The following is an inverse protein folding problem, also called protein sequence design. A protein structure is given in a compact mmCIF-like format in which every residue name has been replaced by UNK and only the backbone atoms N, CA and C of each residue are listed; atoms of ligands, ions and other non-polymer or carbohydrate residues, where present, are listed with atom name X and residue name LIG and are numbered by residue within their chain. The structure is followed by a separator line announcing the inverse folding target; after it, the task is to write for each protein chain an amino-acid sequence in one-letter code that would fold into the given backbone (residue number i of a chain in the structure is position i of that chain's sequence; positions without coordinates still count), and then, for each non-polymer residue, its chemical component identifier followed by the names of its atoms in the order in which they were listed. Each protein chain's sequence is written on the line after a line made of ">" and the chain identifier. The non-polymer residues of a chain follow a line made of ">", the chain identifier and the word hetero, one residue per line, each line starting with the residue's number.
data_IF_646423314515
#
_entry.id   IF_646423314515
#
_cell.length_a   1.000
_cell.length_b   1.000
_cell.length_c   1.000
_cell.angle_alpha   90.00
_cell.angle_beta   90.00
_cell.angle_gamma   90.00
#
_symmetry.space_group_name_H-M   'P 1'
#
loop_
_entity.id
_entity.type
_entity.pdbx_description
1 polymer ?
#
# COMPACT_ATOMS: atom_id res chain seq x y z
N UNK A 1 21.25 -10.89 64.95
CA UNK A 1 21.74 -11.83 64.40
C UNK A 1 21.59 -11.73 63.00
N UNK A 2 22.72 -11.17 62.16
CA UNK A 2 23.85 -11.66 62.39
C UNK A 2 24.53 -12.29 62.40
N UNK A 3 25.22 -13.41 61.46
CA UNK A 3 26.07 -14.09 61.11
C UNK A 3 26.65 -13.93 59.83
N UNK A 4 28.19 -14.09 59.37
CA UNK A 4 28.60 -13.29 57.92
C UNK A 4 29.50 -14.41 57.53
N UNK A 5 30.72 -14.66 56.64
CA UNK A 5 31.66 -12.97 56.48
C UNK A 5 32.45 -13.19 55.19
N UNK A 6 33.62 -12.79 54.89
CA UNK A 6 34.99 -12.42 54.77
C UNK A 6 35.54 -11.70 53.89
N UNK A 7 36.38 -10.96 54.82
CA UNK A 7 38.20 -10.90 54.34
C UNK A 7 38.14 -10.14 52.61
N UNK A 8 39.31 -8.99 52.87
CA UNK A 8 40.37 -8.81 54.03
C UNK A 8 40.52 -7.16 53.33
N UNK A 9 41.20 -6.59 54.36
CA UNK A 9 42.76 -5.84 54.79
C UNK A 9 43.30 -5.88 53.60
N UNK A 10 44.72 -4.86 53.18
CA UNK A 10 44.73 -3.91 54.04
C UNK A 10 45.42 -2.56 53.93
N UNK A 11 45.64 -1.07 54.41
CA UNK A 11 46.42 -0.22 55.26
C UNK A 11 47.94 -0.75 54.12
N UNK A 12 48.25 0.61 54.71
CA UNK A 12 48.40 2.19 54.92
C UNK A 12 49.27 3.27 54.80
N UNK A 13 49.60 4.07 55.42
CA UNK A 13 50.85 5.06 55.65
C UNK A 13 50.46 6.92 54.88
N UNK A 14 49.79 7.36 55.77
CA UNK A 14 50.34 8.14 56.77
C UNK A 14 51.75 9.18 56.39
N UNK A 15 52.22 10.85 56.64
CA UNK A 15 51.48 11.23 57.65
C UNK A 15 51.02 13.05 57.44
N UNK A 16 50.17 13.96 58.18
CA UNK A 16 50.51 14.75 59.06
C UNK A 16 51.60 15.94 58.73
N UNK A 17 50.92 17.27 58.33
CA UNK A 17 50.87 18.01 59.39
C UNK A 17 50.66 19.68 58.81
N UNK A 18 50.57 20.24 59.72
CA UNK A 18 50.15 22.03 59.15
C UNK A 18 50.95 22.92 60.40
N UNK A 19 50.79 24.08 60.08
CA UNK A 19 50.80 25.16 59.08
C UNK A 19 51.71 25.75 59.19
N UNK A 20 51.98 27.46 59.29
CA UNK A 20 50.89 28.37 58.57
C UNK A 20 51.64 29.88 57.59
N UNK A 21 50.52 30.83 57.69
CA UNK A 21 51.40 32.05 57.32
C UNK A 21 51.92 32.70 56.24
N UNK A 22 51.19 33.71 55.48
CA UNK A 22 51.48 34.75 54.71
C UNK A 22 52.01 35.18 53.39
N UNK A 23 51.31 35.91 52.49
CA UNK A 23 51.93 36.95 52.08
C UNK A 23 51.24 37.42 50.72
N UNK A 24 50.89 38.90 50.55
CA UNK A 24 49.92 39.05 49.68
C UNK A 24 50.54 39.28 48.09
N UNK A 25 49.91 38.89 46.96
CA UNK A 25 50.32 39.54 45.32
C UNK A 25 48.87 39.42 44.60
N UNK A 26 49.37 40.02 43.71
CA UNK A 26 48.09 41.09 42.99
C UNK A 26 47.29 40.13 41.75
N UNK A 27 46.06 40.16 41.84
CA UNK A 27 45.30 39.17 40.70
C UNK A 27 45.64 39.96 39.48
N UNK A 28 46.06 39.66 38.64
CA UNK A 28 46.36 39.93 36.96
C UNK A 28 44.78 40.20 36.78
N UNK A 29 45.25 41.41 35.55
CA UNK A 29 43.89 41.39 35.05
C UNK A 29 43.07 40.64 33.98
N UNK A 30 42.16 40.31 34.48
CA UNK A 30 41.71 39.24 33.11
C UNK A 30 40.81 39.94 31.70
N UNK A 31 41.60 40.02 30.45
CA UNK A 31 41.28 40.40 29.19
C UNK A 31 39.89 39.75 29.12
N UNK A 32 38.98 41.05 28.52
CA UNK A 32 37.88 40.35 27.60
C UNK A 32 37.72 39.39 26.87
N UNK A 33 36.87 38.06 26.92
CA UNK A 33 36.90 37.34 25.93
C UNK A 33 36.35 38.41 24.79
N UNK A 34 36.60 37.42 23.25
CA UNK A 34 36.04 37.96 22.04
C UNK A 34 34.49 37.81 22.18
N UNK A 35 34.17 38.99 21.53
CA UNK A 35 32.45 39.00 21.29
C UNK A 35 32.11 37.97 20.40
N UNK A 36 30.94 37.38 20.51
CA UNK A 36 30.79 35.93 19.51
C UNK A 36 30.39 36.38 18.09
N UNK A 37 31.04 35.95 17.27
CA UNK A 37 30.43 36.20 15.38
C UNK A 37 29.05 36.19 15.32
N UNK A 38 28.65 37.20 15.12
CA UNK A 38 26.96 37.19 14.86
C UNK A 38 26.81 36.33 13.76
N UNK A 39 25.85 35.13 13.96
CA UNK A 39 25.11 34.76 12.62
C UNK A 39 24.63 35.70 11.36
N UNK A 40 24.93 35.37 10.27
CA UNK A 40 24.73 35.60 8.94
C UNK A 40 22.81 35.46 8.77
N UNK A 41 22.34 37.03 8.83
CA UNK A 41 20.82 37.15 8.94
C UNK A 41 20.30 36.03 7.51
N UNK A 42 18.87 35.47 7.82
CA UNK A 42 18.49 34.75 7.09
C UNK A 42 18.23 35.56 5.31
N UNK A 43 18.36 35.40 4.51
CA UNK A 43 18.08 36.19 3.40
C UNK A 43 17.08 37.28 3.42
N UNK A 44 16.08 37.40 3.69
CA UNK A 44 14.95 38.16 3.72
C UNK A 44 15.38 39.59 4.56
N UNK A 45 15.83 38.81 5.77
CA UNK A 45 16.47 40.08 7.16
C UNK A 45 18.38 40.90 6.87
N UNK A 46 18.68 39.92 5.80
CA UNK A 46 20.03 40.48 5.32
C UNK A 46 19.47 41.35 3.98
N UNK A 47 18.40 41.31 3.55
CA UNK A 47 17.79 42.07 2.24
C UNK A 47 17.70 43.37 2.90
N UNK A 48 16.30 43.14 4.04
CA UNK A 48 15.98 44.05 4.29
C UNK A 48 16.46 45.21 5.13
N UNK A 49 17.67 44.26 6.16
CA UNK A 49 19.11 45.35 6.55
C UNK A 49 19.59 46.20 5.70
N UNK A 50 20.09 45.71 4.40
CA UNK A 50 20.86 46.31 3.44
C UNK A 50 20.11 47.65 2.59
N UNK A 51 18.78 47.04 2.31
CA UNK A 51 17.96 48.30 2.11
C UNK A 51 17.79 49.52 3.08
N UNK A 52 17.93 49.00 4.54
CA UNK A 52 17.96 50.36 5.76
C UNK A 52 19.01 50.99 6.01
N UNK A 53 20.39 49.98 5.91
CA UNK A 53 21.62 50.51 5.20
C UNK A 53 21.77 51.57 4.16
N UNK A 54 21.63 51.39 3.59
CA UNK A 54 21.60 51.84 1.83
C UNK A 54 20.45 52.53 2.00
N UNK A 55 19.73 53.12 3.07
CA UNK A 55 18.49 54.34 2.97
C UNK A 55 18.84 55.13 3.98
N UNK A 56 20.06 54.91 4.80
CA UNK A 56 20.77 56.09 5.31
C UNK A 56 21.23 57.17 4.89
N UNK A 57 21.82 57.27 3.91
CA UNK A 57 22.59 58.38 3.56
C UNK A 57 21.25 59.43 2.59
N UNK A 58 20.62 58.88 2.50
CA UNK A 58 19.00 59.56 1.92
C UNK A 58 18.44 60.24 3.05
N UNK A 59 18.35 59.53 4.48
CA UNK A 59 17.87 60.02 5.79
C UNK A 59 18.32 61.10 6.15
N UNK A 60 19.92 60.79 5.98
CA UNK A 60 20.66 61.84 6.43
C UNK A 60 21.08 63.41 5.73
N UNK A 61 20.56 62.92 4.23
CA UNK A 61 20.45 64.00 3.40
C UNK A 61 19.73 65.11 3.28
N UNK A 62 18.13 64.15 3.82
CA UNK A 62 17.26 64.84 4.15
C UNK A 62 16.65 65.62 5.07
N UNK A 63 17.21 65.39 6.81
CA UNK A 63 17.48 65.60 7.06
C UNK A 63 17.93 66.50 7.40
N UNK A 64 19.41 66.99 6.78
CA UNK A 64 20.36 68.44 6.64
C UNK A 64 20.09 69.29 5.77
N UNK A 65 18.86 68.83 5.53
CA UNK A 65 18.08 69.57 4.25
C UNK A 65 16.83 70.55 4.81
N UNK A 66 16.31 69.71 5.72
CA UNK A 66 15.40 70.71 6.69
C UNK A 66 16.07 71.64 7.95
N UNK A 67 17.37 71.17 8.33
CA UNK A 67 18.09 71.91 9.27
C UNK A 67 18.75 73.12 8.98
N UNK A 68 18.61 73.01 7.71
CA UNK A 68 19.25 74.38 6.48
C UNK A 68 18.32 75.11 6.12
N UNK A 69 16.77 74.60 6.12
CA UNK A 69 15.93 75.64 5.92
C UNK A 69 15.21 75.95 7.29
N UNK A 70 15.27 75.10 8.24
CA UNK A 70 14.72 75.83 9.41
C UNK A 70 15.29 77.04 10.01
N UNK A 71 17.20 76.81 9.33
CA UNK A 71 18.05 78.28 9.99
C UNK A 71 17.87 79.20 9.57
N UNK A 72 17.93 79.12 8.03
CA UNK A 72 17.33 79.92 6.61
C UNK A 72 16.31 81.06 7.41
N UNK A 73 14.87 80.46 7.82
CA UNK A 73 13.80 80.97 8.19
C UNK A 73 13.88 81.48 9.60
N UNK A 74 14.55 81.26 10.88
CA UNK A 74 15.24 81.87 11.57
C UNK A 74 15.92 83.08 11.73
N UNK A 75 16.80 82.97 10.79
CA UNK A 75 18.03 83.66 10.33
C UNK A 75 16.43 85.52 9.74
N UNK A 76 15.80 84.93 8.88
CA UNK A 76 14.21 85.69 8.31
C UNK A 76 13.53 86.45 9.33
N UNK A 77 13.41 85.77 10.22
CA UNK A 77 11.98 86.20 11.42
C UNK A 77 13.43 86.95 12.52
N UNK A 78 14.44 86.82 12.84
CA UNK A 78 15.09 87.60 13.22
C UNK A 78 15.09 88.86 12.80
N UNK A 79 15.58 89.20 11.53
CA UNK A 79 15.55 90.06 10.86
C UNK A 79 14.29 90.76 10.85
N UNK A 80 12.69 90.03 10.92
CA UNK A 80 12.04 91.22 10.72
C UNK A 80 11.38 91.36 12.06
N UNK A 81 12.21 90.83 12.99
CA UNK A 81 11.95 91.29 14.49
C UNK A 81 12.99 92.50 15.21
N UNK A 82 13.98 92.48 14.27
CA UNK A 82 15.10 93.24 14.68
C UNK A 82 15.18 94.71 14.75
N UNK A 83 16.19 95.85 14.93
CA UNK A 83 16.43 96.80 14.28
C UNK A 83 17.11 96.64 12.78
N UNK A 84 16.40 96.94 12.21
CA UNK A 84 17.03 97.05 10.83
C UNK A 84 18.31 97.75 10.17
N UNK A 85 19.45 97.87 10.92
CA UNK A 85 20.66 98.67 10.75
C UNK A 85 21.34 98.08 9.59
N UNK A 86 22.40 98.75 8.93
CA UNK A 86 23.16 98.04 7.45
C UNK A 86 24.45 97.09 8.06
N UNK A 87 24.46 97.10 9.38
CA UNK A 87 25.00 96.08 10.11
C UNK A 87 24.57 94.97 10.49
N UNK A 88 23.74 94.50 10.99
CA UNK A 88 22.79 93.56 11.09
C UNK A 88 22.66 93.07 9.81
N UNK A 89 22.46 93.40 8.62
CA UNK A 89 22.00 93.12 7.53
C UNK A 89 23.10 92.47 6.93
N UNK A 90 24.05 92.91 7.25
CA UNK A 90 25.15 92.72 6.48
C UNK A 90 25.02 91.33 7.22
N UNK A 91 25.51 91.13 8.67
CA UNK A 91 25.51 89.92 9.56
C UNK A 91 24.71 88.81 9.01
N UNK A 92 23.48 89.25 9.10
CA UNK A 92 22.11 87.57 8.66
C UNK A 92 22.99 87.63 6.86
N UNK A 93 23.15 88.82 6.17
CA UNK A 93 23.45 88.16 4.42
C UNK A 93 24.59 87.17 4.97
N UNK A 94 25.47 87.28 5.79
CA UNK A 94 26.96 86.80 5.88
C UNK A 94 26.33 84.91 6.14
N UNK A 95 25.51 84.97 7.40
CA UNK A 95 24.61 83.74 7.80
C UNK A 95 23.83 83.24 6.90
N UNK A 96 23.23 83.42 6.07
CA UNK A 96 22.29 83.22 4.91
C UNK A 96 23.36 82.54 3.73
N UNK A 97 24.56 83.30 3.72
CA UNK A 97 25.44 82.99 2.65
C UNK A 97 26.53 81.87 3.00
N UNK A 98 26.55 81.28 4.03
CA UNK A 98 27.40 80.04 4.72
C UNK A 98 25.95 78.77 4.30
N UNK A 99 24.90 79.43 4.73
CA UNK A 99 24.14 78.27 4.41
C UNK A 99 23.71 77.88 2.78
N UNK A 100 24.27 78.39 2.33
CA UNK A 100 23.80 78.44 0.84
C UNK A 100 25.04 77.20 0.08
N UNK A 101 26.64 76.78 0.37
CA UNK A 101 26.80 76.06 -0.10
C UNK A 101 26.62 74.42 0.67
N UNK A 102 26.21 74.14 1.92
CA UNK A 102 25.48 72.68 2.20
C UNK A 102 24.45 72.83 1.53
N UNK A 103 23.61 73.86 1.12
CA UNK A 103 22.04 73.65 0.54
C UNK A 103 22.57 73.61 -0.59
N UNK A 104 23.35 73.88 -1.28
CA UNK A 104 23.60 73.48 -3.13
C UNK A 104 24.48 72.11 -3.31
N UNK A 105 24.94 71.40 -2.18
CA UNK A 105 25.58 70.33 -2.23
C UNK A 105 24.28 69.36 -2.10
N UNK A 106 23.73 69.54 -1.11
CA UNK A 106 22.37 68.17 -1.05
C UNK A 106 21.95 68.37 -2.46
N UNK A 107 21.27 69.58 -2.57
CA UNK A 107 20.09 69.81 -4.32
C UNK A 107 20.92 69.35 -5.59
N UNK A 108 22.36 68.98 -5.01
CA UNK A 108 23.19 68.55 -6.32
C UNK A 108 23.16 67.05 -6.31
N UNK A 109 23.19 66.51 -5.33
CA UNK A 109 23.36 65.36 -5.02
C UNK A 109 22.20 64.38 -4.82
N UNK A 110 21.00 65.30 -4.52
CA UNK A 110 19.77 64.26 -3.84
C UNK A 110 19.04 63.46 -4.76
N UNK A 111 19.14 64.23 -6.54
CA UNK A 111 18.63 63.23 -7.71
C UNK A 111 19.33 62.27 -7.83
N UNK A 112 20.51 61.84 -7.21
CA UNK A 112 21.13 60.83 -8.04
C UNK A 112 20.98 59.80 -6.41
N UNK A 113 20.72 59.96 -5.32
CA UNK A 113 20.84 59.13 -4.27
C UNK A 113 19.42 58.39 -4.14
N UNK A 114 18.09 59.58 -5.09
CA UNK A 114 17.01 59.45 -5.07
C UNK A 114 16.63 58.15 -6.34
N UNK A 115 17.33 58.50 -6.98
CA UNK A 115 17.54 57.36 -8.43
C UNK A 115 18.33 55.90 -7.81
N UNK A 116 19.37 55.65 -7.28
CA UNK A 116 19.96 54.78 -6.98
C UNK A 116 18.88 54.22 -5.74
N UNK A 117 18.30 54.62 -4.83
CA UNK A 117 17.35 54.52 -3.83
C UNK A 117 15.84 53.64 -4.32
N UNK A 118 15.41 54.24 -5.77
CA UNK A 118 14.58 53.26 -6.41
C UNK A 118 14.87 52.36 -7.02
N UNK A 119 15.83 51.97 -7.82
CA UNK A 119 16.64 51.21 -8.49
C UNK A 119 16.76 49.90 -7.92
N UNK A 120 17.43 50.49 -6.16
CA UNK A 120 17.09 49.11 -5.11
C UNK A 120 15.99 48.51 -4.80
N UNK A 121 15.00 49.47 -4.65
CA UNK A 121 13.43 48.99 -4.41
C UNK A 121 12.92 48.57 -5.15
N UNK A 122 13.07 48.91 -6.58
CA UNK A 122 13.26 47.71 -7.87
C UNK A 122 13.38 46.07 -7.60
N UNK A 123 14.58 46.12 -7.94
CA UNK A 123 15.24 44.51 -7.65
C UNK A 123 14.81 44.10 -6.47
N UNK A 124 14.36 44.78 -5.12
CA UNK A 124 13.79 44.35 -3.84
C UNK A 124 12.18 43.70 -4.24
N UNK A 125 11.61 44.65 -5.32
CA UNK A 125 10.49 44.24 -5.57
C UNK A 125 10.01 43.01 -6.00
N UNK A 126 11.15 42.96 -7.49
CA UNK A 126 11.13 41.86 -8.51
C UNK A 126 11.60 40.51 -7.61
N UNK A 127 12.56 40.54 -6.77
CA UNK A 127 12.87 39.31 -5.84
C UNK A 127 11.75 38.99 -4.98
N UNK A 128 11.59 39.62 -4.49
CA UNK A 128 10.04 39.40 -3.26
C UNK A 128 9.01 38.72 -3.97
N UNK A 129 8.87 39.30 -6.00
CA UNK A 129 7.97 38.61 -6.72
C UNK A 129 8.26 37.65 -7.01
N UNK A 130 9.17 36.91 -7.05
CA UNK A 130 10.13 35.64 -7.68
C UNK A 130 9.74 34.87 -6.81
N UNK A 131 10.22 35.19 -5.48
CA UNK A 131 10.27 34.24 -4.19
C UNK A 131 8.44 33.60 -4.00
N UNK A 132 7.58 34.85 -3.94
CA UNK A 132 6.20 34.13 -4.04
C UNK A 132 5.69 33.34 -4.64
N UNK A 133 6.43 34.12 -6.22
CA UNK A 133 5.85 32.99 -7.54
C UNK A 133 6.48 31.67 -7.20
N UNK A 134 7.58 31.33 -6.85
CA UNK A 134 7.84 30.10 -6.39
C UNK A 134 7.58 29.36 -5.41
N UNK A 135 7.21 30.04 -4.43
CA UNK A 135 6.74 29.62 -3.03
C UNK A 135 4.95 28.97 -3.87
N UNK A 136 4.29 29.75 -4.52
CA UNK A 136 3.35 29.38 -5.10
C UNK A 136 2.90 28.21 -5.69
N UNK A 137 3.99 27.89 -6.53
CA UNK A 137 4.30 26.82 -7.31
C UNK A 137 4.84 25.15 -6.82
N UNK A 138 5.29 25.58 -5.59
CA UNK A 138 5.80 24.46 -4.82
C UNK A 138 4.63 24.00 -3.98
N UNK A 139 3.75 24.68 -3.56
CA UNK A 139 2.68 24.53 -2.83
C UNK A 139 1.37 24.03 -3.91
N UNK A 140 1.41 24.96 -4.79
CA UNK A 140 0.65 23.96 -5.83
C UNK A 140 1.22 22.40 -6.22
N UNK A 141 2.59 22.13 -6.70
CA UNK A 141 2.98 21.06 -6.97
C UNK A 141 2.76 19.89 -5.77
N UNK A 142 3.03 20.73 -4.51
CA UNK A 142 2.68 19.51 -3.37
C UNK A 142 1.46 19.27 -3.00
N UNK A 143 0.18 20.31 -3.47
CA UNK A 143 -0.99 19.76 -3.28
C UNK A 143 -1.42 18.95 -4.81
N UNK A 144 -0.67 19.11 -5.68
CA UNK A 144 -1.18 18.15 -6.72
C UNK A 144 -0.50 16.60 -6.63
N UNK A 145 0.81 16.76 -5.68
CA UNK A 145 1.17 15.42 -5.69
C UNK A 145 0.69 14.85 -4.10
N UNK A 146 0.42 15.56 -3.17
CA UNK A 146 -1.03 14.92 -2.39
C UNK A 146 -2.22 14.47 -2.90
N UNK A 147 -2.52 15.35 -3.54
CA UNK A 147 -3.82 14.58 -4.10
C UNK A 147 -3.95 13.38 -5.36
N UNK A 148 -2.44 13.19 -5.83
CA UNK A 148 -2.24 11.98 -7.00
C UNK A 148 -2.12 10.85 -5.86
N UNK A 149 -1.25 11.03 -4.55
CA UNK A 149 -1.23 9.76 -3.50
C UNK A 149 -2.78 9.34 -3.22
N UNK A 150 -3.84 10.38 -2.50
CA UNK A 150 -4.56 10.48 -1.79
C UNK A 150 -5.34 9.94 -3.44
N UNK A 151 -5.42 9.86 -4.53
CA UNK A 151 -6.17 9.22 -5.74
C UNK A 151 -5.60 7.74 -5.56
N UNK A 152 -4.77 7.57 -5.65
CA UNK A 152 -3.67 6.41 -5.60
C UNK A 152 -4.07 5.39 -4.82
N UNK A 153 -4.48 6.02 -3.68
CA UNK A 153 -4.50 5.36 -2.18
C UNK A 153 -5.97 4.55 -2.26
N UNK A 154 -7.16 5.73 -2.63
CA UNK A 154 -8.25 5.21 -2.63
C UNK A 154 -9.08 4.28 -4.00
N UNK A 155 -8.12 4.30 -5.11
CA UNK A 155 -8.26 3.24 -5.91
C UNK A 155 -7.91 1.87 -5.58
N UNK A 156 -6.29 2.19 -4.86
CA UNK A 156 -5.97 0.75 -3.97
C UNK A 156 -6.97 0.37 -3.17
N UNK A 157 -7.69 1.19 -2.26
CA UNK A 157 -8.36 0.41 -1.45
C UNK A 157 -9.88 0.27 -1.90
N UNK A 158 -10.07 0.48 -3.54
CA UNK A 158 -11.57 0.08 -4.06
C UNK A 158 -11.24 -0.99 -4.74
N UNK A 159 -10.05 -1.63 -5.24
CA UNK A 159 -9.66 -3.00 -5.72
C UNK A 159 -9.72 -3.90 -4.77
N UNK A 160 -8.74 -3.29 -3.71
CA UNK A 160 -8.49 -4.16 -2.52
C UNK A 160 -9.67 -4.84 -1.93
N UNK A 161 -10.56 -4.36 -1.83
CA UNK A 161 -12.03 -3.99 -1.33
C UNK A 161 -12.79 -5.05 -2.27
N UNK A 162 -12.87 -4.83 -3.92
CA UNK A 162 -13.44 -5.72 -4.96
C UNK A 162 -12.47 -7.31 -4.89
N UNK A 163 -11.63 -7.27 -4.74
CA UNK A 163 -10.89 -8.58 -4.69
C UNK A 163 -10.99 -9.29 -3.05
N UNK A 164 -10.86 -8.76 -2.25
CA UNK A 164 -11.48 -8.93 -1.13
C UNK A 164 -13.18 -9.87 -0.77
N UNK A 165 -14.08 -9.19 -1.63
CA UNK A 165 -15.51 -9.40 -1.69
C UNK A 165 -16.19 -10.24 -2.95
N UNK A 166 -14.96 -10.47 -3.95
CA UNK A 166 -14.69 -11.73 -4.99
C UNK A 166 -14.29 -12.96 -4.15
N UNK A 167 -13.16 -12.51 -3.84
CA UNK A 167 -12.82 -14.13 -2.95
C UNK A 167 -13.33 -14.76 -1.84
N UNK A 168 -14.47 -13.58 -1.16
CA UNK A 168 -15.31 -14.12 -0.51
C UNK A 168 -16.70 -14.51 -0.94
N UNK A 169 -16.77 -14.61 -1.99
CA UNK A 169 -17.97 -15.10 -2.83
C UNK A 169 -17.92 -16.45 -3.31
N UNK A 170 -16.22 -16.45 -3.95
CA UNK A 170 -15.97 -17.72 -3.99
C UNK A 170 -15.54 -18.69 -2.93
N UNK A 171 -14.94 -17.94 -1.75
CA UNK A 171 -14.83 -19.10 -0.51
C UNK A 171 -16.35 -19.65 0.03
N UNK A 172 -17.53 -18.88 -0.15
CA UNK A 172 -18.84 -19.18 0.24
C UNK A 172 -19.24 -20.27 0.03
N UNK A 173 -19.20 -20.39 -1.46
CA UNK A 173 -18.88 -21.94 -2.61
C UNK A 173 -18.36 -22.94 -1.78
N UNK A 174 -16.96 -22.36 -2.07
CA UNK A 174 -16.10 -23.26 -1.41
C UNK A 174 -16.16 -24.75 0.11
N UNK A 175 -16.57 -23.29 0.80
CA UNK A 175 -17.35 -23.49 1.99
C UNK A 175 -18.23 -24.32 2.12
N UNK A 176 -19.73 -24.13 1.18
CA UNK A 176 -20.82 -24.84 1.19
C UNK A 176 -20.61 -26.38 0.36
N UNK A 177 -19.66 -26.51 -0.61
CA UNK A 177 -19.21 -27.40 -0.71
C UNK A 177 -18.47 -28.53 0.46
N UNK A 178 -17.76 -27.84 1.10
CA UNK A 178 -16.91 -28.17 2.15
C UNK A 178 -17.63 -29.25 3.39
N UNK A 179 -18.52 -28.12 3.64
CA UNK A 179 -20.04 -28.95 4.86
C UNK A 179 -20.73 -29.94 4.29
N UNK A 180 -20.89 -29.91 2.47
CA UNK A 180 -21.70 -31.50 2.09
C UNK A 180 -20.65 -32.35 1.71
N UNK A 181 -19.63 -32.10 2.30
CA UNK A 181 -18.05 -33.65 2.51
C UNK A 181 -19.16 -34.90 3.26
N UNK A 182 -19.85 -35.12 3.92
CA UNK A 182 -20.34 -36.32 4.57
C UNK A 182 -21.64 -36.44 3.26
N UNK A 183 -22.70 -35.66 3.09
CA UNK A 183 -23.77 -36.13 2.01
C UNK A 183 -22.79 -35.90 0.43
N UNK A 184 -21.51 -35.84 -0.04
CA UNK A 184 -21.33 -36.19 -1.03
C UNK A 184 -20.55 -37.84 -0.83
N UNK A 185 -19.80 -37.99 0.44
CA UNK A 185 -19.59 -39.43 0.65
C UNK A 185 -21.07 -40.55 1.07
N UNK A 186 -21.50 -39.86 1.06
CA UNK A 186 -22.86 -40.72 0.95
C UNK A 186 -23.81 -40.82 -0.44
N UNK A 187 -23.08 -40.11 -1.29
CA UNK A 187 -23.23 -40.28 -2.79
C UNK A 187 -24.85 -39.42 -2.59
N UNK A 188 -25.35 -38.48 -1.70
CA UNK A 188 -26.70 -37.79 -1.61
C UNK A 188 -26.19 -36.57 -2.60
N UNK A 189 -26.25 -36.37 -3.73
CA UNK A 189 -25.68 -35.43 -4.62
C UNK A 189 -27.10 -34.57 -4.59
N UNK A 190 -28.16 -35.19 -4.59
CA UNK A 190 -29.63 -34.36 -4.56
C UNK A 190 -29.34 -33.02 -3.48
N UNK A 191 -29.20 -33.44 -3.03
CA UNK A 191 -29.40 -32.43 -1.33
C UNK A 191 -28.48 -31.26 -1.58
N UNK A 192 -27.04 -31.83 -1.82
CA UNK A 192 -25.42 -30.98 -2.12
C UNK A 192 -26.00 -29.67 -3.14
N UNK A 193 -26.91 -30.45 -4.63
CA UNK A 193 -26.92 -29.53 -5.57
C UNK A 193 -28.20 -28.61 -5.43
N UNK A 194 -29.22 -29.41 -4.23
CA UNK A 194 -29.92 -27.87 -3.46
C UNK A 194 -29.66 -27.03 -3.03
N UNK A 195 -28.82 -27.56 -2.08
CA UNK A 195 -28.04 -26.19 -0.95
C UNK A 195 -27.46 -25.45 -2.04
N UNK A 196 -26.36 -25.91 -2.91
CA UNK A 196 -25.37 -24.77 -3.89
C UNK A 196 -26.87 -24.06 -4.55
N UNK A 197 -27.89 -24.63 -5.30
CA UNK A 197 -28.46 -23.49 -5.64
C UNK A 197 -28.84 -22.47 -4.95
N UNK A 198 -28.83 -22.88 -3.51
CA UNK A 198 -29.59 -21.31 -2.94
C UNK A 198 -28.36 -20.57 -3.21
N UNK A 199 -27.28 -20.32 -3.29
CA UNK A 199 -26.28 -19.88 -3.13
C UNK A 199 -26.77 -18.86 -4.36
N UNK A 200 -27.15 -19.07 -5.36
CA UNK A 200 -27.31 -18.90 -7.11
C UNK A 200 -28.09 -16.87 -6.55
N UNK A 201 -28.74 -16.62 -6.19
CA UNK A 201 -29.36 -15.66 -5.57
C UNK A 201 -28.85 -14.67 -4.28
N UNK A 202 -27.65 -15.04 -3.41
CA UNK A 202 -26.86 -14.18 -2.93
C UNK A 202 -25.49 -14.01 -3.53
N UNK A 203 -25.05 -14.85 -4.82
CA UNK A 203 -24.25 -14.19 -5.19
C UNK A 203 -24.30 -12.77 -6.22
N UNK A 204 -23.04 -11.65 -6.18
CA UNK A 204 -23.48 -10.85 -6.91
C UNK A 204 -22.56 -10.98 -8.28
N UNK A 205 -21.12 -11.10 -7.64
CA UNK A 205 -20.04 -11.04 -9.15
C UNK A 205 -20.04 -12.40 -10.01
N UNK A 206 -19.43 -12.10 -11.16
CA UNK A 206 -19.39 -12.78 -12.14
C UNK A 206 -18.19 -13.93 -11.62
N UNK A 207 -17.59 -13.86 -11.56
CA UNK A 207 -16.59 -15.24 -10.70
C UNK A 207 -17.04 -15.39 -9.56
N UNK A 208 -18.25 -15.16 -8.48
CA UNK A 208 -18.22 -16.10 -7.57
C UNK A 208 -19.59 -16.76 -8.10
N UNK A 209 -20.71 -16.02 -9.45
CA UNK A 209 -21.50 -17.48 -9.99
C UNK A 209 -20.44 -17.98 -10.86
N UNK A 210 -19.23 -17.84 -11.60
CA UNK A 210 -18.42 -18.37 -12.24
C UNK A 210 -17.79 -20.15 -11.00
N UNK A 211 -17.55 -19.77 -10.23
CA UNK A 211 -17.56 -21.06 -8.83
C UNK A 211 -18.28 -21.92 -8.88
N UNK A 212 -19.75 -20.86 -8.43
CA UNK A 212 -20.83 -21.88 -8.31
C UNK A 212 -20.98 -22.73 -9.56
N UNK A 213 -21.17 -22.41 -10.93
CA UNK A 213 -21.63 -23.10 -11.67
C UNK A 213 -20.90 -24.10 -12.79
N UNK A 214 -19.13 -23.84 -11.83
CA UNK A 214 -18.45 -25.04 -11.65
C UNK A 214 -18.63 -26.32 -10.85
N UNK A 215 -18.71 -25.48 -9.04
CA UNK A 215 -19.54 -26.25 -8.24
C UNK A 215 -20.27 -27.50 -8.87
N UNK A 216 -21.43 -26.43 -9.04
CA UNK A 216 -22.95 -27.36 -9.87
C UNK A 216 -22.42 -28.49 -10.57
N UNK A 217 -21.36 -28.06 -11.79
CA UNK A 217 -20.92 -28.99 -12.49
C UNK A 217 -20.32 -29.93 -12.09
N UNK A 218 -19.66 -30.01 -10.98
CA UNK A 218 -18.95 -31.14 -10.77
C UNK A 218 -19.30 -31.75 -9.87
N UNK A 219 -20.25 -31.46 -9.13
CA UNK A 219 -21.72 -32.20 -7.95
C UNK A 219 -22.40 -33.09 -9.61
N UNK A 220 -22.88 -32.35 -10.51
CA UNK A 220 -23.79 -32.98 -11.51
C UNK A 220 -23.06 -34.62 -12.23
N UNK A 221 -21.37 -34.32 -12.12
CA UNK A 221 -21.07 -35.35 -12.42
C UNK A 221 -20.59 -36.30 -11.92
N UNK A 222 -20.23 -35.91 -10.96
CA UNK A 222 -20.37 -37.11 -9.74
C UNK A 222 -22.06 -38.17 -9.86
N UNK A 223 -23.20 -37.37 -10.01
CA UNK A 223 -24.03 -37.81 -9.93
C UNK A 223 -24.64 -38.63 -11.31
N UNK A 224 -24.03 -37.84 -12.63
CA UNK A 224 -24.08 -38.83 -13.54
C UNK A 224 -22.93 -39.94 -14.00
N UNK A 225 -22.08 -39.69 -13.29
CA UNK A 225 -21.30 -41.27 -13.57
C UNK A 225 -21.63 -42.76 -12.19
N UNK A 226 -22.61 -42.07 -10.94
CA UNK A 226 -23.41 -42.70 -10.28
C UNK A 226 -24.27 -43.56 -11.42
N UNK A 227 -25.01 -43.18 -12.22
CA UNK A 227 -26.19 -42.96 -12.69
C UNK A 227 -25.48 -44.14 -13.72
N UNK A 228 -24.58 -43.75 -14.45
CA UNK A 228 -23.70 -44.39 -15.54
C UNK A 228 -23.41 -45.75 -15.03
N UNK A 229 -22.59 -45.44 -14.09
CA UNK A 229 -22.11 -46.76 -13.45
C UNK A 229 -23.40 -47.86 -12.50
N UNK A 230 -24.65 -47.81 -12.59
CA UNK A 230 -25.99 -48.78 -11.91
C UNK A 230 -26.01 -48.83 -13.30
N UNK A 231 -26.20 -48.35 -14.40
CA UNK A 231 -26.45 -49.06 -15.82
C UNK A 231 -25.59 -49.61 -16.41
N UNK A 232 -24.73 -49.51 -15.97
CA UNK A 232 -23.69 -50.21 -16.89
C UNK A 232 -23.32 -51.78 -15.87
N UNK A 233 -23.53 -51.76 -14.42
CA UNK A 233 -23.38 -52.60 -13.60
C UNK A 233 -24.18 -53.86 -14.02
N UNK A 234 -25.82 -53.48 -14.78
CA UNK A 234 -26.75 -54.51 -14.88
C UNK A 234 -26.74 -55.10 -15.93
N UNK A 235 -26.40 -53.89 -17.19
CA UNK A 235 -26.07 -54.15 -18.45
C UNK A 235 -24.88 -55.71 -18.94
N UNK A 236 -23.75 -55.31 -17.73
CA UNK A 236 -22.76 -56.05 -18.15
C UNK A 236 -22.07 -56.41 -16.45
N UNK A 237 -22.45 -57.71 -15.77
CA UNK A 237 -22.05 -57.75 -14.46
C UNK A 237 -20.90 -57.55 -14.38
N UNK A 238 -20.06 -56.17 -13.46
CA UNK A 238 -18.52 -56.53 -13.10
C UNK A 238 -18.40 -57.72 -12.63
N UNK A 239 -16.76 -58.18 -12.97
CA UNK A 239 -16.13 -59.02 -11.75
C UNK A 239 -14.79 -58.44 -11.15
N UNK A 240 -14.33 -58.48 -10.22
CA UNK A 240 -13.32 -58.33 -9.15
C UNK A 240 -12.17 -59.22 -9.90
N UNK A 241 -11.14 -58.99 -9.57
CA UNK A 241 -9.91 -59.61 -9.22
C UNK A 241 -9.52 -60.82 -8.43
N UNK A 242 -10.37 -60.26 -7.11
CA UNK A 242 -10.78 -60.74 -6.16
C UNK A 242 -11.92 -62.16 -6.11
N UNK A 243 -12.34 -62.28 -7.31
CA UNK A 243 -13.30 -63.46 -7.52
C UNK A 243 -14.96 -63.17 -7.19
N UNK A 244 -14.88 -61.86 -6.62
CA UNK A 244 -16.60 -61.33 -6.34
C UNK A 244 -16.61 -60.88 -7.61
N UNK A 245 -18.60 -60.99 -7.77
CA UNK A 245 -18.92 -59.82 -8.70
C UNK A 245 -20.40 -59.00 -8.60
N UNK A 246 -20.56 -58.29 -9.10
CA UNK A 246 -22.06 -57.29 -8.84
C UNK A 246 -22.58 -58.77 -9.52
N UNK A 247 -23.72 -58.63 -8.68
CA UNK A 247 -25.36 -59.15 -9.64
C UNK A 247 -26.27 -58.14 -9.96
N UNK A 248 -26.42 -56.94 -9.38
CA UNK A 248 -27.30 -56.11 -9.67
C UNK A 248 -26.86 -55.08 -8.84
N UNK A 249 -27.44 -53.57 -9.58
CA UNK A 249 -27.11 -52.18 -8.87
C UNK A 249 -28.47 -51.41 -9.09
N UNK A 250 -28.95 -51.13 -8.32
CA UNK A 250 -29.86 -49.99 -7.89
C UNK A 250 -29.66 -48.72 -7.46
N UNK A 251 -30.08 -47.74 -7.41
CA UNK A 251 -30.20 -46.33 -6.71
C UNK A 251 -29.65 -46.71 -5.33
N UNK A 252 -30.18 -47.52 -4.44
CA UNK A 252 -30.33 -47.28 -3.10
C UNK A 252 -28.77 -48.52 -2.52
N UNK A 253 -28.54 -49.82 -3.01
CA UNK A 253 -28.00 -50.34 -3.21
C UNK A 253 -27.13 -51.30 -4.39
N UNK A 254 -25.90 -52.28 -3.73
CA UNK A 254 -25.65 -53.07 -5.00
C UNK A 254 -25.04 -54.25 -4.57
N UNK A 255 -25.75 -55.47 -4.79
CA UNK A 255 -25.94 -56.70 -4.68
C UNK A 255 -24.68 -57.27 -5.05
N UNK A 256 -23.63 -57.97 -4.12
CA UNK A 256 -22.36 -58.32 -4.15
C UNK A 256 -22.52 -59.88 -4.49
N UNK A 257 -22.24 -60.19 -5.17
CA UNK A 257 -22.02 -62.08 -5.18
C UNK A 257 -20.85 -62.27 -4.61
N UNK A 258 -20.25 -62.78 -3.44
CA UNK A 258 -19.14 -63.56 -2.93
C UNK A 258 -18.89 -64.78 -3.89
N UNK A 259 -17.08 -64.86 -3.74
CA UNK A 259 -16.85 -66.02 -4.28
C UNK A 259 -17.63 -67.48 -4.09
N UNK A 260 -18.12 -67.90 -3.02
CA UNK A 260 -18.78 -68.34 -2.73
C UNK A 260 -20.13 -68.52 -2.63
N UNK A 261 -20.74 -67.92 -3.32
CA UNK A 261 -22.01 -67.89 -4.23
C UNK A 261 -23.14 -66.99 -3.32
N UNK A 262 -22.83 -66.56 -1.83
CA UNK A 262 -23.39 -65.86 -0.94
C UNK A 262 -23.36 -64.53 -1.73
N UNK A 263 -25.00 -63.87 -1.76
CA UNK A 263 -25.24 -62.36 -2.17
C UNK A 263 -25.78 -61.31 -0.76
N UNK A 264 -25.14 -60.36 -1.24
CA UNK A 264 -25.42 -59.56 -0.03
C UNK A 264 -25.63 -57.78 -0.73
N UNK A 265 -26.61 -57.62 0.12
CA UNK A 265 -26.86 -56.15 -0.25
C UNK A 265 -25.83 -54.97 0.22
N UNK A 266 -24.79 -54.07 -0.42
CA UNK A 266 -24.71 -53.08 0.34
C UNK A 266 -25.04 -51.72 -0.32
N UNK A 267 -25.45 -50.85 1.03
CA UNK A 267 -25.54 -49.65 -0.15
C UNK A 267 -24.20 -48.88 -0.25
N UNK A 268 -24.89 -47.43 -0.97
CA UNK A 268 -23.77 -46.99 -2.09
C UNK A 268 -22.96 -46.00 -0.99
N UNK A 269 -22.95 -45.64 -0.34
CA UNK A 269 -22.44 -45.03 1.29
C UNK A 269 -21.02 -45.83 1.92
N UNK A 270 -21.12 -47.75 1.66
CA UNK A 270 -20.47 -48.35 2.00
C UNK A 270 -19.43 -48.85 0.81
N UNK A 271 -19.63 -48.24 -0.45
CA UNK A 271 -18.98 -48.33 -1.37
C UNK A 271 -17.69 -48.47 -1.51
N UNK A 272 -16.65 -48.72 -0.90
CA UNK A 272 -15.57 -47.52 -0.84
C UNK A 272 -14.70 -47.10 -2.39
N UNK A 273 -13.78 -45.93 -1.56
CA UNK A 273 -12.86 -45.48 -2.97
C UNK A 273 -12.38 -46.54 -3.89
N UNK A 274 -11.77 -47.89 -3.47
CA UNK A 274 -11.17 -48.78 -4.33
C UNK A 274 -12.24 -49.50 -5.48
N UNK A 275 -13.39 -49.74 -4.40
CA UNK A 275 -14.59 -50.44 -5.70
C UNK A 275 -14.92 -49.59 -6.22
N UNK A 276 -15.08 -48.62 -6.51
CA UNK A 276 -15.29 -47.41 -7.49
C UNK A 276 -14.09 -47.38 -8.18
N UNK A 277 -13.03 -47.45 -8.01
CA UNK A 277 -11.72 -47.54 -8.51
C UNK A 277 -11.64 -48.54 -9.56
N UNK A 278 -11.63 -49.33 -9.23
CA UNK A 278 -12.20 -50.67 -9.75
C UNK A 278 -13.25 -51.27 -11.31
N UNK A 279 -14.28 -50.58 -10.92
CA UNK A 279 -15.56 -50.26 -11.68
C UNK A 279 -15.07 -48.80 -12.91
N UNK A 280 -14.42 -47.67 -12.09
CA UNK A 280 -13.77 -46.77 -13.23
C UNK A 280 -12.56 -47.38 -14.00
N UNK A 281 -12.04 -48.21 -14.11
CA UNK A 281 -10.63 -48.91 -14.46
C UNK A 281 -11.42 -50.42 -15.49
N UNK A 282 -12.75 -50.37 -15.48
CA UNK A 282 -13.13 -51.48 -16.05
C UNK A 282 -14.35 -51.11 -17.10
N UNK A 283 -15.16 -50.13 -16.42
CA UNK A 283 -16.02 -49.52 -17.42
C UNK A 283 -15.83 -48.25 -18.49
N UNK A 284 -14.09 -47.74 -17.78
CA UNK A 284 -14.03 -46.82 -18.94
C UNK A 284 -12.59 -46.30 -19.17
N UNK A 285 -11.21 -47.12 -18.43
CA UNK A 285 -10.24 -47.27 -19.02
C UNK A 285 -10.33 -48.05 -19.69
N UNK A 286 -10.48 -49.21 -19.53
CA UNK A 286 -10.50 -50.25 -20.32
C UNK A 286 -10.91 -50.22 -22.05
N UNK A 287 -10.11 -50.76 -23.14
CA UNK A 287 -10.50 -50.11 -24.08
C UNK A 287 -11.18 -50.59 -24.53
N UNK A 288 -11.74 -51.77 -24.39
CA UNK A 288 -13.22 -52.71 -25.12
C UNK A 288 -14.61 -52.21 -24.49
N UNK A 289 -14.24 -51.99 -23.36
CA UNK A 289 -15.73 -51.26 -22.85
C UNK A 289 -15.74 -49.99 -22.98
N UNK A 290 -14.67 -49.05 -23.06
CA UNK A 290 -14.62 -47.74 -23.79
C UNK A 290 -14.95 -47.49 -25.22
N UNK A 291 -14.90 -48.74 -26.08
CA UNK A 291 -15.03 -48.64 -27.38
C UNK A 291 -16.59 -48.76 -27.12
N UNK A 292 -17.15 -49.40 -26.21
CA UNK A 292 -18.77 -49.60 -26.35
C UNK A 292 -19.78 -48.50 -26.10
N UNK A 293 -19.12 -47.13 -25.88
CA UNK A 293 -19.44 -46.09 -25.44
C UNK A 293 -19.67 -45.03 -26.68
N UNK A 294 -20.33 -44.62 -26.95
CA UNK A 294 -20.54 -42.92 -27.87
C UNK A 294 -19.78 -42.15 -27.55
N UNK A 295 -18.76 -41.34 -28.37
CA UNK A 295 -17.57 -40.77 -28.25
C UNK A 295 -18.18 -39.59 -26.57
N UNK A 296 -18.94 -38.84 -27.23
CA UNK A 296 -19.99 -37.58 -25.76
C UNK A 296 -20.12 -38.29 -24.47
N UNK A 297 -20.31 -39.90 -24.78
CA UNK A 297 -20.66 -40.10 -23.45
C UNK A 297 -19.36 -41.11 -22.64
N UNK A 298 -18.51 -41.50 -23.47
CA UNK A 298 -17.28 -41.74 -23.20
C UNK A 298 -16.23 -40.73 -22.62
N UNK A 299 -15.81 -39.52 -23.02
CA UNK A 299 -15.77 -37.96 -22.77
C UNK A 299 -16.29 -37.83 -21.76
N UNK A 300 -18.00 -37.51 -21.45
CA UNK A 300 -18.26 -37.04 -20.35
C UNK A 300 -18.15 -38.22 -18.87
N UNK A 301 -18.36 -38.86 -19.24
CA UNK A 301 -17.72 -40.01 -17.99
C UNK A 301 -16.45 -39.93 -17.58
N UNK A 302 -15.46 -40.09 -18.89
CA UNK A 302 -14.31 -39.98 -18.60
C UNK A 302 -13.86 -38.88 -17.78
N UNK A 303 -14.50 -37.69 -18.03
CA UNK A 303 -14.18 -36.72 -17.45
C UNK A 303 -14.88 -36.50 -15.96
N UNK A 304 -16.09 -37.20 -16.00
CA UNK A 304 -16.54 -37.55 -14.32
C UNK A 304 -16.04 -38.48 -13.34
N UNK A 305 -15.06 -39.38 -14.21
CA UNK A 305 -14.29 -39.99 -13.28
C UNK A 305 -13.40 -39.75 -12.61
N UNK A 306 -12.79 -38.60 -13.46
CA UNK A 306 -11.35 -37.41 -13.22
C UNK A 306 -12.08 -36.74 -11.77
N UNK A 307 -13.43 -36.17 -12.02
CA UNK A 307 -13.68 -34.89 -10.98
C UNK A 307 -14.52 -36.38 -9.54
N UNK A 308 -15.00 -37.23 -9.83
CA UNK A 308 -14.78 -38.22 -8.80
C UNK A 308 -13.13 -38.56 -7.90
N UNK A 309 -12.15 -38.86 -8.86
CA UNK A 309 -10.95 -39.38 -8.28
C UNK A 309 -10.45 -37.90 -7.31
N UNK A 310 -10.63 -36.76 -8.16
CA UNK A 310 -10.15 -35.62 -7.32
C UNK A 310 -11.00 -35.37 -6.28
N UNK A 311 -12.45 -35.78 -5.80
CA UNK A 311 -12.97 -35.21 -4.88
C UNK A 311 -13.17 -36.46 -3.66
N UNK A 312 -13.03 -37.95 -3.75
CA UNK A 312 -12.38 -38.68 -2.99
C UNK A 312 -11.29 -39.19 -2.80
N UNK A 313 -10.58 -38.66 -3.76
CA UNK A 313 -8.76 -39.42 -3.96
C UNK A 313 -8.08 -38.65 -3.13
N UNK A 314 -7.68 -39.06 -1.72
CA UNK A 314 -7.11 -37.96 -1.06
C UNK A 314 -5.40 -38.30 -1.23
N UNK A 315 -4.98 -39.73 -1.94
CA UNK A 315 -3.77 -40.27 -2.26
C UNK A 315 -3.42 -39.51 -3.42
N UNK A 316 -1.74 -38.95 -3.65
CA UNK A 316 -1.19 -39.43 -4.96
C UNK A 316 -1.78 -40.12 -6.05
N UNK A 317 -1.68 -41.18 -6.08
CA UNK A 317 -2.30 -42.50 -6.85
C UNK A 317 -3.17 -41.58 -7.83
N UNK A 318 -4.47 -41.36 -6.53
CA UNK A 318 -6.07 -40.83 -7.15
C UNK A 318 -5.69 -39.71 -8.21
N UNK A 319 -4.89 -38.79 -7.47
CA UNK A 319 -4.25 -37.35 -8.44
C UNK A 319 -3.77 -37.64 -9.55
N UNK A 320 -3.15 -38.44 -9.63
CA UNK A 320 -2.87 -39.22 -10.90
C UNK A 320 -3.13 -40.04 -11.57
N UNK A 321 -4.30 -40.76 -11.42
CA UNK A 321 -5.24 -41.62 -11.68
C UNK A 321 -6.36 -40.23 -12.35
N UNK A 322 -6.43 -38.75 -11.78
CA UNK A 322 -7.90 -38.49 -12.28
C UNK A 322 -7.02 -37.25 -13.34
N UNK A 323 -5.48 -37.24 -13.34
CA UNK A 323 -4.59 -36.54 -14.14
C UNK A 323 -4.24 -37.42 -15.24
N UNK A 324 -4.43 -38.55 -15.67
CA UNK A 324 -4.64 -39.76 -16.47
C UNK A 324 -5.94 -39.40 -17.44
N UNK A 325 -6.81 -39.67 -16.46
CA UNK A 325 -8.17 -39.22 -17.15
C UNK A 325 -8.68 -37.81 -17.88
N UNK A 326 -8.41 -37.23 -17.41
CA UNK A 326 -8.61 -35.91 -17.86
C UNK A 326 -7.45 -35.63 -19.11
N UNK A 327 -6.02 -36.07 -19.04
CA UNK A 327 -5.69 -35.72 -20.57
C UNK A 327 -6.47 -36.83 -21.50
N UNK A 328 -6.79 -37.61 -21.03
CA UNK A 328 -7.28 -39.03 -22.29
C UNK A 328 -8.78 -38.30 -22.17
N UNK A 329 -9.44 -37.52 -21.34
CA UNK A 329 -10.84 -36.57 -21.88
C UNK A 329 -10.60 -35.11 -23.04
N UNK A 330 -9.71 -34.81 -22.31
CA UNK A 330 -9.10 -33.44 -23.38
C UNK A 330 -8.79 -34.12 -24.90
N UNK A 331 -7.83 -34.82 -24.88
CA UNK A 331 -7.68 -35.51 -25.54
C UNK A 331 -8.90 -36.22 -27.04
N UNK A 332 -9.85 -36.21 -26.52
CA UNK A 332 -11.04 -37.30 -26.61
C UNK A 332 -12.02 -36.16 -27.52
N UNK A 333 -11.77 -35.25 -26.87
CA UNK A 333 -12.71 -33.77 -27.25
C UNK A 333 -12.15 -32.62 -26.94
N UNK A 334 -11.35 -32.61 -28.10
CA UNK A 334 -10.30 -31.37 -27.62
C UNK A 334 -10.98 -29.36 -27.85
N UNK A 335 -12.36 -29.77 -28.67
CA UNK A 335 -13.39 -28.46 -28.38
C UNK A 335 -13.71 -28.39 -27.04
N UNK A 336 -13.46 -29.53 -25.97
CA UNK A 336 -13.81 -28.88 -24.46
C UNK A 336 -12.22 -28.95 -23.49
N UNK A 337 -11.52 -28.97 -23.55
CA UNK A 337 -9.90 -28.50 -23.39
C UNK A 337 -10.52 -27.23 -22.10
N UNK A 338 -10.24 -26.48 -22.47
CA UNK A 338 -10.71 -25.10 -22.22
C UNK A 338 -11.39 -25.39 -20.34
N UNK A 339 -12.66 -25.89 -21.26
CA UNK A 339 -14.22 -26.34 -20.31
C UNK A 339 -13.61 -27.24 -18.90
N UNK A 340 -12.76 -28.43 -19.21
CA UNK A 340 -12.38 -29.24 -18.45
C UNK A 340 -10.89 -28.77 -17.28
N UNK A 341 -10.27 -27.97 -17.83
CA UNK A 341 -9.61 -27.22 -17.39
C UNK A 341 -9.95 -27.02 -16.39
N UNK A 342 -10.88 -25.69 -16.90
CA UNK A 342 -11.54 -25.09 -16.03
C UNK A 342 -12.19 -25.70 -14.60
N UNK A 343 -12.76 -27.02 -14.94
CA UNK A 343 -13.29 -28.46 -13.93
C UNK A 343 -12.30 -28.46 -13.37
N UNK A 344 -10.86 -28.65 -13.09
CA UNK A 344 -10.08 -29.25 -12.55
C UNK A 344 -8.76 -28.50 -12.44
N UNK A 345 -8.87 -27.14 -11.76
CA UNK A 345 -7.72 -26.41 -11.68
C UNK A 345 -6.62 -27.22 -10.84
N UNK A 346 -6.79 -28.09 -10.26
CA UNK A 346 -6.24 -28.78 -9.19
C UNK A 346 -5.21 -30.01 -9.73
N UNK A 347 -5.26 -30.10 -11.12
CA UNK A 347 -4.36 -31.11 -11.70
C UNK A 347 -3.74 -30.15 -13.18
N UNK A 348 -2.68 -30.17 -12.85
CA UNK A 348 -1.62 -29.90 -14.21
C UNK A 348 -1.22 -30.98 -14.76
N UNK A 349 -2.08 -30.35 -16.16
CA UNK A 349 -2.46 -31.59 -17.38
C UNK A 349 -1.02 -31.21 -18.21
N UNK A 350 0.18 -32.06 -18.20
CA UNK A 350 1.42 -31.60 -19.11
C UNK A 350 0.91 -31.63 -20.40
N UNK A 351 1.71 -30.67 -21.45
CA UNK A 351 0.88 -30.26 -22.57
C UNK A 351 1.08 -31.76 -23.57
#
# INVERSE_FOLDING_TARGET
>A
THAPPAEAEADADDATNAPPAEAEADAPETDPEPEPEAEPLPPLAQLARDVHLETLPLRRAVRQAHETVERGEAIWLELQAGSNTTETIREAVGRLQSLQAPLQAAANAAPGIVAATRQKLERVADELRRLTAEREREEAEARRLAAAREAAEAEEARQSAERAAVLGEINQVAETVTAQREALLRHDYKDVLRDLRRLEADLKRAEGKEALRLAVKRVTGLQDLRTFLIRRLNEKPFKSFDGWRVARADERTLTIQATSGRKTDVAWDHVGIRQMAEFIKFYIEDEQEARALLLRERFAQTLNAAIYCVTFGDSEAARAMAATLLSKAVTMMPSERDASLRLLPEITVEP
#
